data_IF_344847766011
#
_entry.id   IF_344847766011
#
_cell.length_a   1.000
_cell.length_b   1.000
_cell.length_c   1.000
_cell.angle_alpha   90.00
_cell.angle_beta   90.00
_cell.angle_gamma   90.00
#
_symmetry.space_group_name_H-M   'P 1'
#
loop_
_entity.id
_entity.type
_entity.pdbx_description
1 polymer ?
#
# COMPACT_ATOMS: atom_id res chain seq x y z
N UNK A 1 -22.63 -13.62 10.54
CA UNK A 1 -21.24 -12.69 10.38
C UNK A 1 -21.17 -11.63 8.74
N UNK A 2 -21.66 -10.23 8.54
CA UNK A 2 -21.68 -9.52 7.73
C UNK A 2 -19.91 -9.58 7.30
N UNK A 3 -19.38 -10.47 6.23
CA UNK A 3 -17.84 -10.08 5.73
C UNK A 3 -17.51 -8.88 5.57
N UNK A 4 -16.46 -8.55 6.19
CA UNK A 4 -15.95 -6.61 5.97
C UNK A 4 -15.53 -6.41 4.87
N UNK A 5 -15.76 -5.30 4.23
CA UNK A 5 -15.31 -4.92 3.28
C UNK A 5 -13.70 -5.10 3.03
N UNK A 6 -12.78 -5.09 1.89
CA UNK A 6 -10.82 -4.35 1.75
C UNK A 6 -11.09 -3.29 2.16
N UNK A 7 -11.75 -2.59 2.01
CA UNK A 7 -11.98 -1.21 2.46
C UNK A 7 -11.74 -1.22 4.25
N UNK A 8 -12.46 -1.60 4.69
CA UNK A 8 -13.14 -1.48 6.47
C UNK A 8 -11.47 -2.36 7.21
N UNK A 9 -11.22 -3.08 6.05
CA UNK A 9 -9.66 -3.50 6.71
C UNK A 9 -8.45 -2.31 6.71
N UNK A 10 -8.07 -1.77 5.56
CA UNK A 10 -7.91 -0.77 5.02
C UNK A 10 -7.49 0.30 6.13
N UNK A 11 -8.54 0.79 6.27
CA UNK A 11 -8.44 2.10 7.31
C UNK A 11 -8.34 1.78 8.82
N UNK A 12 -8.96 0.56 9.19
CA UNK A 12 -9.52 0.21 10.32
C UNK A 12 -8.60 -1.24 11.08
N UNK A 13 -7.97 -1.79 10.61
CA UNK A 13 -6.71 -3.23 11.21
C UNK A 13 -5.66 -2.42 11.14
N UNK A 14 -4.96 -2.42 12.74
CA UNK A 14 -3.78 -2.48 12.87
C UNK A 14 -2.73 -3.64 12.78
N UNK A 15 -1.54 -3.14 11.92
CA UNK A 15 -0.49 -3.62 11.34
C UNK A 15 0.85 -3.21 12.07
N UNK A 16 1.64 -4.25 12.36
CA UNK A 16 3.15 -3.64 12.56
C UNK A 16 3.69 -3.53 11.48
N UNK A 17 4.58 -2.21 12.03
CA UNK A 17 5.38 -1.40 10.57
C UNK A 17 6.22 -1.26 11.60
N UNK A 18 7.91 -1.11 10.69
CA UNK A 18 8.91 -0.77 11.33
C UNK A 18 9.52 0.42 10.50
N UNK A 19 9.74 1.49 11.40
CA UNK A 19 9.69 2.95 10.75
C UNK A 19 11.45 3.46 11.50
N UNK A 20 12.28 4.34 10.71
CA UNK A 20 13.27 4.73 11.48
C UNK A 20 12.84 5.37 13.06
N UNK A 21 13.79 5.40 13.83
CA UNK A 21 13.37 6.27 15.41
C UNK A 21 13.00 7.42 15.32
N UNK A 22 13.86 8.39 14.23
CA UNK A 22 12.99 9.55 14.22
C UNK A 22 12.04 10.04 13.81
N UNK A 23 11.24 9.10 12.92
CA UNK A 23 9.89 9.09 12.72
C UNK A 23 8.82 9.05 13.95
N UNK A 24 9.80 8.25 14.80
CA UNK A 24 8.44 8.15 16.70
C UNK A 24 8.57 9.38 17.02
N UNK A 25 9.80 10.64 16.77
CA UNK A 25 10.06 11.32 17.46
C UNK A 25 9.28 12.67 17.45
N UNK A 26 8.41 13.01 18.39
CA UNK A 26 7.15 14.03 18.19
C UNK A 26 7.73 15.44 18.83
N UNK A 27 7.46 16.39 17.74
CA UNK A 27 8.02 17.48 18.11
C UNK A 27 8.27 18.28 19.03
N UNK A 28 6.96 17.87 20.32
CA UNK A 28 7.28 18.21 21.71
C UNK A 28 7.85 17.65 22.40
N UNK A 29 8.07 16.01 22.25
CA UNK A 29 9.31 15.15 22.86
C UNK A 29 10.74 15.39 22.83
N UNK A 30 10.72 16.37 21.36
CA UNK A 30 12.16 17.08 20.98
C UNK A 30 12.41 18.42 21.76
N UNK A 31 11.06 19.35 22.25
CA UNK A 31 11.08 20.22 23.04
C UNK A 31 11.45 20.10 24.37
N UNK A 32 10.78 19.37 24.54
CA UNK A 32 10.61 19.31 26.13
C UNK A 32 12.06 18.41 26.85
N UNK A 33 12.00 17.31 25.81
CA UNK A 33 13.29 16.01 26.91
C UNK A 33 14.44 16.16 26.11
N UNK A 34 14.63 16.93 24.95
CA UNK A 34 15.50 17.27 24.47
C UNK A 34 15.91 15.76 23.40
N UNK A 35 17.04 15.37 22.54
CA UNK A 35 17.45 14.06 22.19
C UNK A 35 18.96 13.64 22.77
N UNK A 36 18.75 12.61 23.45
CA UNK A 36 20.23 11.94 24.39
C UNK A 36 20.66 11.14 23.39
N UNK A 37 21.32 11.92 22.36
CA UNK A 37 22.36 11.46 20.92
C UNK A 37 23.80 11.42 21.42
N UNK A 38 24.87 10.81 21.09
CA UNK A 38 26.25 10.67 21.09
C UNK A 38 26.49 12.02 20.54
N UNK A 39 27.75 12.37 20.48
CA UNK A 39 28.51 13.58 20.31
C UNK A 39 29.06 13.38 18.77
N UNK A 40 29.26 11.90 18.39
CA UNK A 40 29.57 11.61 17.11
C UNK A 40 28.36 11.13 16.35
N UNK A 41 28.75 12.17 15.19
CA UNK A 41 27.68 12.33 14.49
C UNK A 41 26.94 10.87 13.79
N UNK A 42 27.80 9.86 13.35
CA UNK A 42 27.77 8.71 12.80
C UNK A 42 27.32 7.84 13.82
N UNK A 43 27.51 7.59 15.47
CA UNK A 43 26.26 6.64 16.09
C UNK A 43 25.21 7.21 16.16
N UNK A 44 24.85 8.98 16.34
CA UNK A 44 23.83 9.69 16.42
C UNK A 44 22.80 9.25 15.23
N UNK A 45 23.46 8.71 14.36
CA UNK A 45 22.46 8.87 12.87
C UNK A 45 22.50 7.45 12.93
N UNK A 46 23.22 6.46 13.63
CA UNK A 46 22.91 4.99 13.16
C UNK A 46 21.61 4.72 14.63
N UNK A 47 21.67 5.74 15.72
CA UNK A 47 20.49 4.94 16.41
C UNK A 47 18.91 5.64 16.08
N UNK A 48 18.80 6.91 15.34
CA UNK A 48 17.67 7.97 14.44
C UNK A 48 17.42 7.04 13.70
N UNK A 49 18.36 6.03 12.74
CA UNK A 49 17.63 5.26 11.32
C UNK A 49 17.78 3.73 12.07
N UNK A 50 17.48 3.73 13.66
CA UNK A 50 17.05 2.05 14.15
C UNK A 50 15.97 2.22 13.71
N UNK A 51 15.34 0.66 13.23
CA UNK A 51 13.96 0.32 13.01
C UNK A 51 12.93 0.16 14.11
N UNK A 52 12.40 0.71 14.59
CA UNK A 52 11.42 0.40 16.02
C UNK A 52 9.93 -0.10 14.85
N UNK A 53 9.28 -0.77 15.92
CA UNK A 53 8.02 -1.13 15.46
C UNK A 53 7.05 -0.16 16.26
N UNK A 54 6.10 0.13 15.24
CA UNK A 54 5.52 0.96 15.29
C UNK A 54 3.66 0.13 14.66
N UNK A 55 2.52 0.90 15.29
CA UNK A 55 1.21 0.21 14.44
C UNK A 55 0.29 1.07 14.23
N UNK A 56 0.45 0.89 12.69
CA UNK A 56 -0.36 1.82 11.91
C UNK A 56 -1.74 0.90 10.97
N UNK A 57 -2.40 1.52 10.83
CA UNK A 57 -3.55 1.24 9.52
C UNK A 57 -2.89 0.95 8.09
N UNK A 58 -3.37 0.45 7.33
CA UNK A 58 -2.76 0.33 6.16
C UNK A 58 -2.62 2.00 5.30
N UNK A 59 -3.68 2.05 5.55
CA UNK A 59 -4.16 3.84 4.54
C UNK A 59 -3.38 5.06 5.78
N UNK A 60 -2.44 4.74 7.19
CA UNK A 60 -2.04 5.58 7.45
C UNK A 60 -0.45 5.35 7.09
N UNK A 61 -0.05 4.02 6.73
CA UNK A 61 1.51 3.22 6.22
C UNK A 61 1.28 4.03 4.91
N UNK A 62 0.73 3.89 4.22
CA UNK A 62 0.73 4.16 2.63
C UNK A 62 0.98 5.88 2.84
N UNK A 63 0.38 6.82 3.30
CA UNK A 63 0.03 8.36 4.00
C UNK A 63 1.85 8.25 4.13
N UNK A 64 2.43 7.71 5.14
CA UNK A 64 3.54 8.21 5.79
C UNK A 64 4.44 7.43 4.59
N UNK A 65 4.57 6.41 3.57
CA UNK A 65 5.33 6.53 2.59
C UNK A 65 5.36 7.30 2.02
N UNK A 66 4.31 8.43 1.26
CA UNK A 66 4.23 8.98 0.51
C UNK A 66 5.09 10.65 0.53
N UNK A 67 5.08 10.58 2.15
CA UNK A 67 5.95 11.60 2.65
C UNK A 67 7.57 11.57 2.50
N UNK A 68 8.10 10.40 2.05
CA UNK A 68 9.38 10.21 1.94
C UNK A 68 9.53 9.64 2.77
N UNK A 69 8.78 9.03 4.12
CA UNK A 69 8.93 7.63 4.86
C UNK A 69 9.69 6.26 4.41
N UNK A 70 10.41 6.09 5.19
CA UNK A 70 10.95 4.30 4.79
C UNK A 70 10.47 3.78 6.03
N UNK A 71 9.37 2.93 5.27
CA UNK A 71 9.00 1.44 6.27
C UNK A 71 8.88 0.21 6.03
N UNK A 72 9.17 -0.46 6.38
CA UNK A 72 8.96 -2.21 6.00
C UNK A 72 8.18 -2.53 7.26
N UNK A 73 7.18 -3.78 6.92
CA UNK A 73 6.10 -4.38 7.64
C UNK A 73 7.19 -5.14 9.12
N UNK A 74 6.38 -5.34 9.68
CA UNK A 74 6.88 -5.90 11.13
C UNK A 74 6.98 -7.27 10.91
N UNK A 75 6.19 -8.38 10.58
CA UNK A 75 6.11 -9.71 10.59
C UNK A 75 5.63 -9.83 8.94
N UNK A 76 6.53 -9.62 8.01
CA UNK A 76 6.63 -9.99 7.14
C UNK A 76 5.82 -11.51 5.95
N UNK A 77 6.09 -12.92 7.27
CA UNK A 77 5.48 -13.73 6.96
C UNK A 77 4.27 -14.31 7.20
N UNK A 78 3.34 -13.11 8.36
CA UNK A 78 2.29 -13.39 8.36
C UNK A 78 1.21 -12.18 7.78
N UNK A 79 1.80 -11.07 7.79
CA UNK A 79 1.26 -9.71 7.73
C UNK A 79 1.24 -9.18 5.85
N UNK A 80 2.54 -9.49 5.16
CA UNK A 80 2.55 -8.93 3.83
C UNK A 80 1.58 -9.60 2.85
N UNK A 81 1.03 -10.81 2.54
CA UNK A 81 0.92 -11.44 2.05
C UNK A 81 -1.06 -11.10 1.66
N UNK A 82 -1.63 -10.97 2.82
CA UNK A 82 -2.62 -10.63 2.78
C UNK A 82 -2.84 -8.98 3.48
N UNK A 83 -2.49 -8.26 3.80
CA UNK A 83 -2.11 -6.76 3.39
C UNK A 83 -2.14 -6.51 1.74
N UNK A 84 -1.10 -7.14 1.10
CA UNK A 84 -0.87 -6.97 0.04
C UNK A 84 -2.48 -7.35 -0.97
N UNK A 85 -3.20 -8.46 -0.53
CA UNK A 85 -4.23 -8.78 -1.02
C UNK A 85 -5.00 -7.73 -0.75
N UNK A 86 -5.28 -7.30 0.22
CA UNK A 86 -6.22 -6.24 0.86
C UNK A 86 -6.26 -4.93 -0.12
N UNK A 87 -5.17 -4.39 -0.30
CA UNK A 87 -4.74 -3.15 -1.50
C UNK A 87 -5.39 -3.54 -2.77
N UNK A 88 -4.88 -4.61 -3.76
CA UNK A 88 -5.48 -5.29 -4.65
C UNK A 88 -6.56 -5.44 -4.73
N UNK A 89 -7.91 -6.07 -4.01
CA UNK A 89 -9.05 -5.97 -3.68
C UNK A 89 -9.51 -4.60 -3.78
N UNK A 90 -9.00 -4.08 -2.72
CA UNK A 90 -9.79 -2.50 -3.02
C UNK A 90 -9.26 -1.45 -4.00
N UNK A 91 -7.95 -1.94 -4.97
CA UNK A 91 -7.94 -1.12 -6.26
C UNK A 91 -8.91 -1.72 -7.48
N UNK A 92 -8.99 -3.26 -7.23
CA UNK A 92 -9.85 -4.06 -8.03
C UNK A 92 -11.65 -2.97 -8.14
N UNK A 93 -12.24 -2.99 -6.98
CA UNK A 93 -13.07 -2.51 -6.78
C UNK A 93 -13.61 -1.12 -7.14
N UNK A 94 -12.17 -0.35 -7.16
CA UNK A 94 -12.32 1.07 -7.43
C UNK A 94 -12.69 0.88 -9.29
N UNK A 95 -11.48 -0.02 -9.61
CA UNK A 95 -11.50 0.05 -10.81
C UNK A 95 -12.86 -0.39 -11.74
N UNK A 96 -13.68 -1.89 -10.87
CA UNK A 96 -14.97 -1.99 -11.35
C UNK A 96 -15.89 -0.80 -11.00
N UNK A 97 -15.75 0.14 -10.33
CA UNK A 97 -16.93 1.32 -10.40
C UNK A 97 -16.46 1.85 -11.47
N UNK A 98 -15.37 2.39 -11.62
CA UNK A 98 -15.40 2.81 -12.69
C UNK A 98 -15.16 2.66 -13.91
N UNK A 99 -15.55 1.61 -14.38
CA UNK A 99 -15.71 0.88 -15.69
C UNK A 99 -17.31 0.06 -15.73
N UNK A 100 -18.05 0.54 -15.06
CA UNK A 100 -19.22 -0.38 -14.77
C UNK A 100 -20.30 1.11 -14.32
N UNK A 101 -21.67 0.55 -14.62
CA UNK A 101 -22.27 1.83 -15.04
C UNK A 101 -22.88 1.44 -13.46
N UNK A 102 -22.79 2.94 -12.81
CA UNK A 102 -23.11 2.88 -11.20
C UNK A 102 -24.40 4.21 -10.98
N UNK A 103 -25.79 3.64 -10.21
CA UNK A 103 -26.41 4.88 -10.09
C UNK A 103 -25.96 6.24 -9.08
N UNK A 104 -24.91 5.36 -8.36
CA UNK A 104 -24.42 6.31 -6.89
C UNK A 104 -22.61 7.22 -7.97
N UNK A 105 -22.80 8.39 -7.99
CA UNK A 105 -21.99 8.58 -8.35
C UNK A 105 -21.10 9.31 -6.81
N UNK A 106 -19.80 8.11 -6.83
CA UNK A 106 -18.87 8.94 -5.50
C UNK A 106 -17.26 9.71 -6.25
N UNK A 107 -17.30 10.60 -5.10
CA UNK A 107 -15.78 10.96 -5.58
C UNK A 107 -14.80 9.60 -5.44
N UNK A 108 -13.77 9.74 -6.67
CA UNK A 108 -12.98 8.70 -6.48
C UNK A 108 -11.86 9.49 -6.30
N UNK A 109 -10.94 8.66 -4.90
CA UNK A 109 -9.96 9.32 -4.26
C UNK A 109 -8.97 8.45 -4.96
N UNK A 110 -8.26 9.50 -5.82
CA UNK A 110 -7.48 8.89 -6.88
C UNK A 110 -5.86 9.21 -6.33
N UNK A 111 -5.50 9.96 -5.62
CA UNK A 111 -4.58 10.05 -4.72
C UNK A 111 -3.90 9.29 -3.48
N UNK A 112 -5.32 8.53 -3.26
CA UNK A 112 -5.09 7.36 -2.16
C UNK A 112 -4.96 6.00 -2.66
N UNK A 113 -5.31 6.31 -4.02
CA UNK A 113 -5.20 5.05 -4.58
C UNK A 113 -4.07 4.58 -5.13
N UNK A 114 -3.32 6.20 -5.99
CA UNK A 114 -2.13 6.27 -5.85
C UNK A 114 -0.63 5.43 -4.71
N UNK A 115 -1.15 5.99 -3.37
CA UNK A 115 -0.69 5.79 -2.13
C UNK A 115 -0.58 4.38 -1.53
N UNK A 116 -1.69 3.94 -2.03
CA UNK A 116 -1.99 2.48 -1.83
C UNK A 116 -1.12 1.34 -2.66
N UNK A 117 -1.14 2.02 -4.17
CA UNK A 117 -0.13 1.53 -5.07
C UNK A 117 1.51 1.64 -4.70
N UNK A 118 1.83 2.73 -4.35
CA UNK A 118 3.23 2.75 -3.96
C UNK A 118 3.50 1.94 -3.02
N UNK A 119 1.93 1.35 -1.87
CA UNK A 119 3.00 0.79 -0.44
C UNK A 119 2.58 -0.73 -0.87
N UNK A 120 1.80 -1.02 -1.96
CA UNK A 120 1.74 -2.00 -2.46
C UNK A 120 3.31 -2.99 -3.79
N UNK A 121 3.65 -2.17 -4.21
CA UNK A 121 4.98 -1.76 -4.45
C UNK A 121 6.23 -2.50 -3.46
N UNK A 122 6.17 -1.62 -2.82
CA UNK A 122 6.75 -1.95 -1.32
C UNK A 122 7.17 -3.18 -0.95
N UNK A 123 5.57 -4.17 -0.62
CA UNK A 123 5.13 -5.39 -0.07
C UNK A 123 5.74 -6.35 -1.23
N UNK A 124 5.18 -6.15 -2.80
CA UNK A 124 5.90 -6.69 -3.56
C UNK A 124 6.12 -8.17 -3.51
N UNK A 125 7.95 -7.74 -3.23
CA UNK A 125 9.17 -8.28 -3.52
C UNK A 125 9.04 -9.18 -1.78
N UNK A 126 8.42 -8.79 -0.79
CA UNK A 126 7.98 -9.80 0.03
C UNK A 126 7.10 -10.79 0.12
N UNK A 127 6.02 -10.31 -0.22
CA UNK A 127 4.46 -11.33 -0.89
C UNK A 127 5.53 -12.06 -1.90
N UNK A 128 5.30 -11.77 -2.93
CA UNK A 128 5.94 -12.71 -3.73
C UNK A 128 6.80 -13.79 -3.49
N UNK A 129 7.75 -13.93 -2.59
CA UNK A 129 8.41 -14.73 -1.77
C UNK A 129 8.09 -15.93 -1.31
N UNK A 130 6.74 -15.51 -0.53
CA UNK A 130 5.75 -16.29 0.68
C UNK A 130 4.88 -16.98 -0.72
N UNK A 131 4.70 -17.04 -1.78
CA UNK A 131 4.16 -17.94 -3.04
C UNK A 131 2.64 -17.07 -3.29
N UNK A 132 2.92 -15.82 -3.19
CA UNK A 132 1.68 -15.11 -4.09
C UNK A 132 2.07 -15.84 -5.39
N UNK A 133 3.03 -16.45 -5.96
CA UNK A 133 3.41 -17.19 -7.76
C UNK A 133 3.83 -18.24 -7.22
N UNK A 134 3.96 -19.40 -6.26
CA UNK A 134 4.04 -20.70 -6.16
C UNK A 134 3.47 -21.81 -6.80
N UNK A 135 1.90 -21.73 -7.34
CA UNK A 135 1.73 -22.40 -8.08
C UNK A 135 1.53 -21.91 -9.62
N UNK A 136 2.41 -22.70 -10.14
CA UNK A 136 2.85 -21.95 -11.58
C UNK A 136 1.17 -22.21 -12.53
N UNK A 137 0.48 -22.93 -11.96
CA UNK A 137 -1.01 -23.64 -12.52
C UNK A 137 -1.89 -22.76 -12.06
N UNK A 138 -2.38 -22.25 -10.88
CA UNK A 138 -2.98 -21.41 -9.88
C UNK A 138 -2.86 -19.83 -9.46
N UNK A 139 -1.42 -19.32 -10.47
CA UNK A 139 -1.45 -17.91 -9.63
C UNK A 139 -2.13 -17.09 -10.80
N UNK A 140 -3.36 -16.42 -9.89
CA UNK A 140 -3.70 -14.70 -10.25
C UNK A 140 -4.52 -15.05 -11.52
N UNK A 141 -4.17 -15.66 -12.17
CA UNK A 141 -5.41 -16.36 -13.57
C UNK A 141 -7.05 -16.86 -13.36
N UNK A 142 -6.67 -17.60 -12.32
CA UNK A 142 -7.72 -18.76 -12.43
C UNK A 142 -9.16 -17.89 -11.07
N UNK A 143 -8.80 -17.12 -9.81
CA UNK A 143 -9.66 -17.00 -9.62
C UNK A 143 -9.21 -15.01 -9.86
N UNK A 144 -8.87 -14.76 -10.18
CA UNK A 144 -9.12 -13.03 -10.64
C UNK A 144 -9.15 -12.76 -11.92
N UNK A 145 -8.25 -13.70 -12.96
CA UNK A 145 -8.29 -13.31 -14.79
C UNK A 145 -10.33 -14.59 -14.76
N UNK A 146 -10.44 -14.87 -13.56
CA UNK A 146 -12.46 -15.40 -13.51
C UNK A 146 -12.85 -14.02 -13.39
N UNK A 147 -12.18 -12.91 -12.60
CA UNK A 147 -13.00 -11.36 -12.36
C UNK A 147 -12.96 -10.64 -13.61
N UNK A 148 -11.69 -11.28 -14.62
CA UNK A 148 -11.61 -10.17 -15.78
C UNK A 148 -11.06 -10.77 -16.95
N UNK A 149 -12.28 -11.58 -17.79
CA UNK A 149 -12.49 -11.74 -18.83
C UNK A 149 -11.26 -11.04 -19.91
N UNK A 150 -10.94 -10.31 -19.75
CA UNK A 150 -10.11 -9.74 -20.75
C UNK A 150 -8.39 -9.17 -20.61
N UNK A 151 -7.82 -9.93 -19.21
CA UNK A 151 -6.53 -9.62 -19.02
C UNK A 151 -5.88 -10.73 -19.12
N UNK A 152 -5.01 -10.46 -20.37
CA UNK A 152 -3.38 -11.55 -21.09
C UNK A 152 -2.34 -11.78 -19.80
N UNK A 153 -2.22 -13.27 -19.55
CA UNK A 153 -1.52 -13.29 -18.76
C UNK A 153 -0.11 -12.93 -18.88
N UNK A 154 0.68 -11.86 -19.12
CA UNK A 154 1.68 -11.39 -19.17
C UNK A 154 2.98 -11.79 -18.91
N UNK A 155 4.06 -12.38 -19.57
CA UNK A 155 5.19 -13.20 -18.61
C UNK A 155 5.96 -12.62 -18.24
N UNK A 156 5.99 -11.47 -17.97
CA UNK A 156 6.86 -10.18 -16.88
C UNK A 156 6.06 -10.20 -15.61
N UNK A 157 6.71 -10.83 -14.63
CA UNK A 157 6.66 -11.05 -13.33
C UNK A 157 6.34 -9.62 -12.44
N UNK A 158 6.62 -8.20 -13.02
CA UNK A 158 6.66 -6.89 -12.01
C UNK A 158 5.43 -5.92 -12.79
N UNK A 159 4.95 -6.08 -11.62
CA UNK A 159 3.90 -4.97 -11.65
C UNK A 159 2.21 -5.27 -11.80
N UNK A 160 1.83 -6.19 -11.96
CA UNK A 160 0.16 -6.08 -12.06
C UNK A 160 -0.76 -4.67 -11.19
N UNK A 161 0.36 -4.54 -9.96
CA UNK A 161 -0.59 -3.53 -9.37
C UNK A 161 -0.64 -2.21 -9.74
N UNK A 162 0.64 -1.74 -10.49
CA UNK A 162 0.72 -0.72 -11.41
C UNK A 162 -0.21 -0.89 -12.93
N UNK A 163 -0.30 -1.93 -13.25
CA UNK A 163 -1.19 -2.24 -14.49
C UNK A 163 -2.67 -1.77 -13.92
N UNK A 164 -3.22 -2.40 -12.81
CA UNK A 164 -4.63 -2.47 -12.58
C UNK A 164 -4.64 -0.68 -12.05
N UNK A 165 -3.52 0.16 -11.56
CA UNK A 165 -3.20 1.14 -11.34
C UNK A 165 -3.37 2.39 -12.51
N UNK A 166 -2.98 2.37 -13.93
CA UNK A 166 -3.18 2.19 -15.10
C UNK A 166 -4.27 2.27 -15.45
N UNK A 167 -5.29 0.85 -15.32
CA UNK A 167 -6.28 0.90 -16.26
C UNK A 167 -7.10 2.38 -14.88
N UNK A 168 -7.21 2.06 -14.23
CA UNK A 168 -7.59 2.94 -13.54
C UNK A 168 -8.06 4.52 -13.35
N UNK A 169 -6.61 5.21 -13.53
CA UNK A 169 -6.37 6.18 -14.09
C UNK A 169 -6.95 6.56 -15.20
N UNK A 170 -6.59 5.62 -16.33
CA UNK A 170 -7.30 5.35 -17.56
C UNK A 170 -8.91 5.81 -17.46
N UNK A 171 -9.60 4.90 -16.96
CA UNK A 171 -11.69 4.84 -16.29
C UNK A 171 -11.46 6.20 -16.10
N UNK A 172 -10.95 6.58 -15.25
CA UNK A 172 -10.88 8.16 -13.99
C UNK A 172 -11.25 8.91 -15.11
N UNK A 173 -9.71 9.34 -16.18
CA UNK A 173 -9.76 10.26 -16.88
C UNK A 173 -11.10 10.44 -17.97
N UNK A 174 -11.78 9.25 -18.88
CA UNK A 174 -12.51 8.88 -19.71
C UNK A 174 -14.04 9.02 -18.57
N UNK A 175 -14.34 9.72 -17.15
CA UNK A 175 -15.41 9.62 -16.35
C UNK A 175 -15.02 11.93 -16.50
N UNK A 176 -14.49 12.30 -16.78
CA UNK A 176 -13.88 13.52 -16.84
C UNK A 176 -13.17 14.04 -15.50
N UNK A 177 -11.87 12.84 -14.87
CA UNK A 177 -10.89 13.33 -13.90
C UNK A 177 -10.01 14.09 -14.73
N UNK A 178 -9.65 15.25 -13.23
CA UNK A 178 -8.53 16.05 -14.07
C UNK A 178 -7.29 15.67 -13.13
N UNK A 179 -5.94 15.55 -13.40
CA UNK A 179 -5.07 15.52 -12.89
C UNK A 179 -4.69 16.58 -12.09
N UNK A 180 -4.26 16.71 -10.56
CA UNK A 180 -3.80 17.02 -9.60
C UNK A 180 -2.50 17.10 -10.03
N UNK A 181 -1.88 17.59 -10.52
CA UNK A 181 -0.07 17.56 -10.29
C UNK A 181 -0.03 18.53 -8.96
N UNK A 182 0.23 17.21 -8.26
CA UNK A 182 1.26 17.49 -7.03
C UNK A 182 2.14 18.71 -7.19
N UNK A 183 2.11 19.82 -6.67
CA UNK A 183 3.18 20.52 -7.21
C UNK A 183 4.04 20.41 -5.75
#
# INVERSE_FOLDING_TARGET
>A
MMKKSPAFYLFHSWYGWRVPEYATLTRYAREEHGLFLPEDRNKAKAILLNKKTVFLTVAQAAEYLKDGGSLDINDPDNDALPVYQLIMEHLNNWYTYLTQPSLIVRKVPIEGLREFNKLANDLFPVANRKGYFKKPEITMSMQLASFFEDIKPMVQQHRFNDQLMLMIESAYRKRGGGYVRSV
#
